data_IF_810356527484
#
_entry.id   IF_810356527484
#
_cell.length_a   1.000
_cell.length_b   1.000
_cell.length_c   1.000
_cell.angle_alpha   90.00
_cell.angle_beta   90.00
_cell.angle_gamma   90.00
#
_symmetry.space_group_name_H-M   'P 1'
#
loop_
_entity.id
_entity.type
_entity.pdbx_description
1 polymer ?
#
# COMPACT_ATOMS: atom_id res chain seq x y z
N UNK A 1 -3.66 5.74 -20.03
CA UNK A 1 -4.66 4.77 -19.13
C UNK A 1 -4.39 5.66 -17.90
N UNK A 2 -5.28 5.35 -16.81
CA UNK A 2 -5.06 6.03 -15.73
C UNK A 2 -5.65 4.88 -14.67
N UNK A 3 -4.56 5.26 -13.60
CA UNK A 3 -4.80 4.21 -12.16
C UNK A 3 -5.00 5.43 -10.99
N UNK A 4 -6.66 4.66 -10.43
CA UNK A 4 -6.96 5.19 -9.10
C UNK A 4 -6.88 4.56 -8.09
N UNK A 5 -6.53 4.89 -7.15
CA UNK A 5 -5.99 4.36 -5.56
C UNK A 5 -7.00 4.51 -4.85
N UNK A 6 -7.71 4.22 -3.69
CA UNK A 6 -8.31 4.37 -2.73
C UNK A 6 -7.78 3.74 -1.50
N UNK A 7 -7.70 4.25 -0.44
CA UNK A 7 -7.68 4.13 0.83
C UNK A 7 -8.78 3.57 1.43
N UNK A 8 -8.96 2.26 1.79
CA UNK A 8 -10.29 1.75 2.12
C UNK A 8 -10.57 1.01 3.77
N UNK A 9 -9.25 1.04 4.38
CA UNK A 9 -9.32 1.00 6.38
C UNK A 9 -7.87 0.85 6.81
N UNK A 10 -7.94 0.96 7.73
CA UNK A 10 -6.83 1.11 8.62
C UNK A 10 -7.00 0.07 9.85
N UNK A 11 -6.41 -0.57 10.03
CA UNK A 11 -6.24 -1.38 11.15
C UNK A 11 -4.45 -1.67 11.97
N UNK A 12 -4.72 -0.94 13.21
CA UNK A 12 -3.04 -0.80 13.79
C UNK A 12 -1.70 -0.28 12.96
N UNK A 13 -1.46 -1.23 12.57
CA UNK A 13 -0.17 -0.71 11.87
C UNK A 13 -0.36 -1.36 10.40
N UNK A 14 -1.33 -1.39 9.90
CA UNK A 14 -2.43 -1.96 8.92
C UNK A 14 -3.17 -0.97 7.88
N UNK A 15 -3.04 -0.68 6.56
CA UNK A 15 -3.39 0.40 5.72
C UNK A 15 -3.88 -0.49 4.81
N UNK A 16 -5.00 -0.25 4.32
CA UNK A 16 -5.98 -1.04 3.25
C UNK A 16 -5.97 -0.22 2.18
N UNK A 17 -5.93 -0.45 1.25
CA UNK A 17 -6.12 0.51 -0.26
C UNK A 17 -6.50 -0.97 -1.22
N UNK A 18 -7.28 -0.14 -2.26
CA UNK A 18 -7.57 -0.59 -3.72
C UNK A 18 -7.17 0.31 -4.52
N UNK A 19 -6.75 -0.53 -5.72
CA UNK A 19 -6.45 0.56 -7.00
C UNK A 19 -7.36 -0.34 -8.07
N UNK A 20 -7.84 0.57 -9.03
CA UNK A 20 -8.38 0.28 -10.70
C UNK A 20 -7.74 0.77 -11.55
N UNK A 21 -7.49 -0.10 -13.09
CA UNK A 21 -6.93 0.45 -13.94
C UNK A 21 -7.88 1.09 -14.95
N UNK A 22 -8.10 1.63 -15.57
CA UNK A 22 -9.23 2.58 -16.46
C UNK A 22 -8.56 2.96 -18.19
N UNK A 23 -8.74 2.55 -19.11
CA UNK A 23 -8.68 2.93 -20.56
C UNK A 23 -9.41 4.57 -20.44
N UNK A 24 -9.25 5.10 -21.77
CA UNK A 24 -9.32 6.57 -22.04
C UNK A 24 -11.32 6.36 -22.41
N UNK A 25 -11.91 5.70 -22.29
CA UNK A 25 -13.48 5.93 -22.17
C UNK A 25 -13.37 5.38 -21.01
N UNK A 26 -12.89 5.21 -19.73
CA UNK A 26 -13.42 4.68 -18.69
C UNK A 26 -13.41 3.73 -18.02
N UNK A 27 -13.28 2.40 -18.84
CA UNK A 27 -13.77 1.46 -18.80
C UNK A 27 -12.55 0.46 -18.27
N UNK A 28 -12.89 0.06 -16.37
CA UNK A 28 -12.22 -0.69 -15.69
C UNK A 28 -10.98 -1.93 -16.67
N UNK A 29 -10.09 -2.31 -16.53
CA UNK A 29 -9.16 -2.75 -17.10
C UNK A 29 -8.71 -4.33 -16.40
N UNK A 30 -8.20 -3.42 -14.91
CA UNK A 30 -7.58 -4.05 -13.69
C UNK A 30 -8.04 -3.93 -12.53
N UNK A 31 -8.16 -4.74 -11.44
CA UNK A 31 -8.23 -4.15 -9.93
C UNK A 31 -6.75 -5.11 -9.01
N UNK A 32 -6.79 -4.45 -8.20
CA UNK A 32 -5.43 -4.99 -7.28
C UNK A 32 -6.29 -4.45 -5.82
N UNK A 33 -5.65 -5.25 -4.99
CA UNK A 33 -6.05 -4.90 -3.28
C UNK A 33 -4.79 -5.29 -2.50
N UNK A 34 -4.22 -3.82 -1.81
CA UNK A 34 -3.10 -4.03 -1.24
C UNK A 34 -3.19 -3.74 0.37
N UNK A 35 -1.96 -4.32 0.90
CA UNK A 35 -1.98 -4.30 2.84
C UNK A 35 -0.82 -3.34 3.05
N UNK A 36 -0.50 -2.75 3.05
CA UNK A 36 0.42 -1.48 3.71
C UNK A 36 0.98 -1.99 5.24
N UNK A 37 1.88 -2.53 6.01
CA UNK A 37 2.16 -2.27 7.48
C UNK A 37 3.27 -1.08 7.43
N UNK A 38 3.00 -0.38 8.31
CA UNK A 38 3.60 0.93 8.95
C UNK A 38 4.52 0.45 9.69
N UNK A 39 6.25 0.92 9.29
CA UNK A 39 7.17 0.71 9.71
C UNK A 39 7.69 1.90 10.55
N UNK A 40 8.06 1.44 12.06
CA UNK A 40 9.24 2.35 12.67
C UNK A 40 10.75 2.83 12.37
N UNK A 41 11.24 3.13 11.14
CA UNK A 41 12.83 3.47 11.36
C UNK A 41 13.58 3.61 12.01
N UNK A 42 12.93 3.74 13.55
CA UNK A 42 14.35 3.56 14.41
C UNK A 42 14.26 2.03 15.33
N UNK A 43 13.04 1.68 15.12
CA UNK A 43 12.82 0.15 15.71
C UNK A 43 13.53 -0.40 14.23
N UNK A 44 13.23 -0.32 13.05
CA UNK A 44 13.62 -1.34 11.77
C UNK A 44 15.33 -1.37 11.93
N UNK A 45 15.84 -0.14 11.97
CA UNK A 45 16.98 -0.14 11.97
C UNK A 45 18.12 -1.13 13.31
N UNK A 46 17.63 -1.05 14.39
CA UNK A 46 18.39 -1.45 15.49
C UNK A 46 18.15 -3.24 14.76
N UNK A 47 17.66 -3.84 14.02
CA UNK A 47 17.32 -4.87 13.78
C UNK A 47 18.73 -5.29 13.00
N UNK A 48 18.82 -4.39 12.19
CA UNK A 48 20.07 -4.83 11.06
C UNK A 48 21.30 -4.57 11.60
N UNK A 49 21.66 -4.09 13.20
CA UNK A 49 22.95 -3.31 13.62
C UNK A 49 23.54 -4.86 14.17
N UNK A 50 24.53 -4.72 13.64
CA UNK A 50 25.30 -6.56 14.38
C UNK A 50 25.76 -6.12 15.26
N UNK A 51 25.98 -5.21 16.14
CA UNK A 51 26.35 -5.07 17.49
C UNK A 51 25.84 -4.71 18.42
N UNK A 52 24.39 -4.62 17.99
CA UNK A 52 23.06 -4.38 19.13
C UNK A 52 22.66 -5.35 19.85
#
# INVERSE_FOLDING_TARGET
YVVVGQLTAEQGRKTFTASGLYDAAGRLLARAEQVWVAVDPAVFQRLNDPAA
#
